data_IF_581994525104
#
_entry.id   IF_581994525104
#
_cell.length_a   1.000
_cell.length_b   1.000
_cell.length_c   1.000
_cell.angle_alpha   90.00
_cell.angle_beta   90.00
_cell.angle_gamma   90.00
#
_symmetry.space_group_name_H-M   'P 1'
#
loop_
_entity.id
_entity.type
_entity.pdbx_description
1 polymer ?
#
# COMPACT_ATOMS: atom_id res chain seq x y z
N UNK A 1 5.70 -1.36 -15.77
CA UNK A 1 5.03 -0.86 -14.37
C UNK A 1 4.65 -2.02 -13.84
N UNK A 2 5.08 -2.14 -11.74
CA UNK A 2 4.94 -3.45 -11.40
C UNK A 2 3.15 -3.43 -10.93
N UNK A 3 3.00 -4.83 -11.28
CA UNK A 3 1.55 -5.13 -11.10
C UNK A 3 1.08 -4.26 -9.64
N UNK A 4 1.88 -4.30 -8.75
CA UNK A 4 1.01 -3.82 -7.05
C UNK A 4 0.94 -2.56 -7.80
N UNK A 5 2.10 -1.67 -8.31
CA UNK A 5 2.10 -0.04 -8.45
C UNK A 5 0.14 -0.12 -9.02
N UNK A 6 0.17 -0.69 -9.93
CA UNK A 6 -0.91 -0.58 -10.70
C UNK A 6 -2.69 -0.68 -9.49
N UNK A 7 -2.22 -1.73 -9.15
CA UNK A 7 -3.46 -2.29 -8.08
C UNK A 7 -3.58 -1.11 -7.11
N UNK A 8 -2.52 -0.53 -6.71
CA UNK A 8 -2.72 0.37 -5.81
C UNK A 8 -3.02 2.05 -6.27
N UNK A 9 -2.43 2.01 -7.80
CA UNK A 9 -3.36 3.32 -8.07
C UNK A 9 -4.76 2.99 -7.95
N UNK A 10 -5.58 2.10 -8.71
CA UNK A 10 -6.52 1.50 -9.12
C UNK A 10 -7.60 1.83 -7.19
N UNK A 11 -7.31 1.13 -6.33
CA UNK A 11 -7.58 1.13 -5.19
C UNK A 11 -7.79 2.95 -4.85
N UNK A 12 -6.64 3.71 -5.21
CA UNK A 12 -6.88 5.23 -4.87
C UNK A 12 -7.27 5.61 -5.62
N UNK A 13 -7.69 5.30 -6.97
CA UNK A 13 -8.83 5.99 -7.58
C UNK A 13 -10.40 6.08 -7.07
N UNK A 14 -10.23 4.59 -6.68
CA UNK A 14 -11.61 4.50 -6.22
C UNK A 14 -11.92 5.14 -4.61
N UNK A 15 -10.99 5.03 -3.65
CA UNK A 15 -11.43 6.11 -2.53
C UNK A 15 -11.07 7.74 -3.39
N UNK A 16 -10.39 8.29 -3.88
CA UNK A 16 -10.60 9.25 -4.43
C UNK A 16 -11.92 9.78 -5.20
N UNK A 17 -12.64 9.03 -5.55
CA UNK A 17 -13.88 9.28 -6.50
C UNK A 17 -15.05 8.74 -5.34
N UNK A 18 -14.87 8.49 -4.16
CA UNK A 18 -15.69 7.98 -3.69
C UNK A 18 -16.82 6.85 -3.91
N UNK A 19 -15.74 5.85 -4.42
CA UNK A 19 -16.66 4.72 -5.37
C UNK A 19 -16.53 3.25 -3.68
N UNK A 20 -17.76 2.83 -3.59
CA UNK A 20 -17.88 2.06 -2.56
C UNK A 20 -16.89 -0.07 -2.91
N UNK A 21 -16.37 -0.23 -2.37
CA UNK A 21 -16.04 -1.89 -2.31
C UNK A 21 -16.86 -2.87 -1.73
N UNK A 22 -17.74 -3.09 -3.06
CA UNK A 22 -18.84 -3.70 -3.48
C UNK A 22 -17.77 -5.16 -3.72
N UNK A 23 -18.65 -6.67 -3.61
CA UNK A 23 -18.59 -7.58 -4.40
C UNK A 23 -17.72 -8.28 -5.10
N UNK A 24 -18.53 -7.37 -6.19
CA UNK A 24 -18.36 -7.33 -7.60
C UNK A 24 -17.30 -6.14 -8.02
N UNK A 25 -16.95 -5.39 -7.46
CA UNK A 25 -15.45 -4.63 -7.54
C UNK A 25 -14.34 -5.51 -6.93
N UNK A 26 -14.60 -6.15 -5.54
CA UNK A 26 -13.44 -7.01 -5.22
C UNK A 26 -13.34 -8.28 -6.33
N UNK A 27 -14.81 -8.96 -6.60
CA UNK A 27 -13.80 -10.07 -7.21
C UNK A 27 -13.40 -9.25 -8.77
N UNK A 28 -13.58 -8.42 -9.47
CA UNK A 28 -13.05 -7.57 -10.40
C UNK A 28 -11.60 -7.43 -10.20
N UNK A 29 -11.40 -6.59 -8.82
CA UNK A 29 -9.61 -6.48 -8.80
C UNK A 29 -9.03 -7.90 -8.36
N UNK A 30 -9.54 -8.75 -7.65
CA UNK A 30 -8.79 -10.05 -7.49
C UNK A 30 -8.84 -10.77 -9.03
N UNK A 31 -9.67 -10.95 -10.12
CA UNK A 31 -9.44 -11.22 -11.13
C UNK A 31 -8.46 -10.89 -11.87
N UNK A 32 -8.31 -9.22 -11.92
CA UNK A 32 -7.38 -8.48 -12.87
C UNK A 32 -6.02 -8.65 -12.14
N UNK A 33 -5.83 -8.48 -10.39
CA UNK A 33 -4.35 -8.59 -10.07
C UNK A 33 -3.88 -9.49 -9.19
N UNK A 34 -5.09 -11.05 -9.18
CA UNK A 34 -4.39 -11.66 -8.71
C UNK A 34 -4.17 -11.50 -7.10
N UNK A 35 -5.08 -10.24 -6.48
CA UNK A 35 -4.99 -9.98 -4.81
C UNK A 35 -5.80 -10.51 -4.38
N UNK A 36 -5.85 -11.15 -2.80
CA UNK A 36 -6.81 -11.79 -1.88
C UNK A 36 -7.62 -10.63 -1.86
N UNK A 37 -9.65 -10.99 -1.46
CA UNK A 37 -10.27 -9.92 -0.70
C UNK A 37 -9.52 -9.60 0.12
N UNK A 38 -9.04 -9.98 1.28
CA UNK A 38 -8.56 -9.80 2.48
C UNK A 38 -7.62 -8.45 2.24
N UNK A 39 -6.84 -8.40 1.51
CA UNK A 39 -5.41 -7.32 1.06
C UNK A 39 -6.54 -6.69 0.52
N UNK A 40 -7.29 -6.52 -0.34
CA UNK A 40 -8.19 -5.90 -1.02
C UNK A 40 -8.91 -4.72 0.05
N UNK A 41 -9.39 -5.62 0.80
CA UNK A 41 -10.05 -4.66 1.52
C UNK A 41 -9.30 -3.87 2.74
N UNK A 42 -8.08 -4.49 3.56
CA UNK A 42 -7.76 -4.00 4.14
C UNK A 42 -6.88 -2.72 3.80
N UNK A 43 -6.27 -2.84 1.94
CA UNK A 43 -5.62 -1.69 1.33
C UNK A 43 -6.75 -0.32 1.54
N UNK A 44 -7.97 -0.93 1.17
CA UNK A 44 -9.12 -0.19 0.69
C UNK A 44 -8.95 0.78 2.15
N UNK A 45 -9.52 -0.30 3.22
CA UNK A 45 -9.47 1.05 3.91
C UNK A 45 -8.56 1.88 5.21
N UNK A 46 -7.40 1.38 4.42
CA UNK A 46 -6.04 2.15 4.82
C UNK A 46 -6.37 3.63 4.01
N UNK A 47 -6.52 3.58 3.14
CA UNK A 47 -6.77 4.37 1.85
C UNK A 47 -7.86 5.15 2.15
N UNK A 48 -9.01 4.57 2.46
CA UNK A 48 -10.50 5.54 2.61
C UNK A 48 -10.40 6.16 4.34
N UNK A 49 -9.20 5.61 5.04
CA UNK A 49 -9.26 5.96 6.31
C UNK A 49 -8.12 7.74 6.11
N UNK A 50 -7.39 7.98 5.31
CA UNK A 50 -6.71 8.50 4.75
C UNK A 50 -6.62 9.50 3.50
N UNK A 51 -8.25 9.48 3.26
CA UNK A 51 -8.61 9.96 1.74
C UNK A 51 -8.34 11.32 1.43
N UNK A 52 -8.00 12.44 2.72
CA UNK A 52 -7.72 13.68 2.53
C UNK A 52 -6.58 13.74 2.06
N UNK A 53 -5.46 12.79 2.99
CA UNK A 53 -4.55 13.20 2.03
C UNK A 53 -3.56 12.53 0.59
N UNK A 54 -4.72 11.84 -0.08
CA UNK A 54 -4.14 10.80 -0.57
C UNK A 54 -4.15 11.69 -1.82
N UNK A 55 -4.13 13.08 -2.24
CA UNK A 55 -3.70 13.27 -3.42
C UNK A 55 -2.34 13.86 -3.32
N UNK A 56 -1.41 13.69 -2.40
CA UNK A 56 -0.13 14.16 -1.69
C UNK A 56 0.69 13.07 -2.28
N UNK A 57 0.26 11.92 -2.37
CA UNK A 57 0.83 10.48 -2.46
C UNK A 57 1.17 10.64 -4.05
N UNK A 58 2.52 10.99 -4.09
CA UNK A 58 3.39 10.66 -5.58
C UNK A 58 4.12 9.27 -6.12
N UNK A 59 4.24 8.65 -4.92
CA UNK A 59 4.34 7.10 -4.92
C UNK A 59 3.56 6.26 -4.02
N UNK A 60 2.74 5.70 -4.12
CA UNK A 60 1.83 5.52 -3.94
C UNK A 60 2.26 4.14 -2.82
N UNK A 61 2.64 3.31 -3.97
CA UNK A 61 3.84 1.97 -3.24
C UNK A 61 4.61 2.66 -2.00
N UNK A 62 5.39 3.32 -1.94
CA UNK A 62 6.25 4.02 -1.00
C UNK A 62 5.65 3.93 0.40
N UNK A 63 4.94 4.58 -0.06
CA UNK A 63 3.80 5.11 1.10
C UNK A 63 2.93 4.10 2.19
N UNK A 64 2.33 3.06 1.18
CA UNK A 64 1.61 2.04 1.50
C UNK A 64 2.60 1.00 2.25
N UNK A 65 4.30 1.03 1.42
CA UNK A 65 5.15 -0.35 2.69
C UNK A 65 5.07 0.17 3.80
N UNK A 66 5.98 2.35 3.36
CA UNK A 66 6.44 2.62 4.47
C UNK A 66 5.13 2.96 5.97
N UNK A 67 4.01 2.88 5.58
CA UNK A 67 3.09 3.12 6.59
C UNK A 67 2.70 1.55 7.52
N UNK A 68 2.69 0.74 6.43
CA UNK A 68 2.13 -1.14 6.88
C UNK A 68 3.60 -1.32 8.01
N UNK A 69 4.90 -1.02 7.34
CA UNK A 69 6.06 -1.50 8.36
C UNK A 69 6.30 -0.90 9.47
N UNK A 70 5.94 0.58 9.54
CA UNK A 70 5.49 1.59 10.48
C UNK A 70 4.45 0.84 11.53
N UNK A 71 3.53 0.69 11.10
CA UNK A 71 2.23 -0.06 12.11
C UNK A 71 3.08 -1.61 12.56
N UNK A 72 3.38 -2.38 11.62
CA UNK A 72 3.84 -4.11 12.31
C UNK A 72 4.88 -3.17 12.95
N UNK A 73 5.64 -2.29 12.82
CA UNK A 73 7.04 -1.97 14.04
C UNK A 73 6.42 -1.43 15.46
N UNK A 74 4.98 -0.98 15.24
CA UNK A 74 4.49 -0.32 16.66
C UNK A 74 4.00 -1.34 16.76
N UNK A 75 4.02 -2.51 16.88
CA UNK A 75 3.61 -4.02 17.41
C UNK A 75 4.58 -4.73 17.04
N UNK A 76 5.76 -4.38 17.60
CA UNK A 76 6.94 -4.93 18.30
C UNK A 76 7.33 -5.91 17.40
N UNK A 77 6.95 -6.23 16.18
CA UNK A 77 7.86 -6.79 15.04
C UNK A 77 9.66 -5.80 14.65
N UNK A 78 10.48 -6.23 14.31
CA UNK A 78 11.47 -6.16 13.88
C UNK A 78 11.60 -5.37 12.45
N UNK A 79 12.08 -4.06 12.23
CA UNK A 79 12.11 -3.68 10.41
C UNK A 79 12.69 -4.96 9.99
N UNK A 80 12.99 -5.73 10.40
CA UNK A 80 13.80 -6.67 9.40
C UNK A 80 12.06 -7.68 8.80
N UNK A 81 11.44 -8.06 10.43
CA UNK A 81 10.34 -8.84 10.06
C UNK A 81 9.10 -8.07 9.69
N UNK A 82 9.28 -6.92 9.93
CA UNK A 82 8.12 -6.04 9.18
C UNK A 82 7.66 -5.82 7.72
N UNK A 83 9.34 -5.40 6.70
CA UNK A 83 9.77 -5.54 5.57
C UNK A 83 9.48 -7.04 4.94
N UNK A 84 9.70 -7.89 5.52
CA UNK A 84 9.31 -9.22 5.17
C UNK A 84 7.99 -9.33 4.77
N UNK A 85 6.87 -9.21 5.90
CA UNK A 85 5.59 -9.41 5.89
C UNK A 85 4.88 -8.43 4.91
N UNK A 86 5.38 -7.26 4.61
CA UNK A 86 4.59 -6.38 3.32
C UNK A 86 5.37 -7.17 2.54
N UNK A 87 7.01 -8.02 1.63
CA UNK A 87 7.04 -8.82 0.53
C UNK A 87 6.38 -9.54 0.60
N UNK A 88 5.99 -10.69 1.31
CA UNK A 88 4.97 -11.39 1.24
C UNK A 88 3.84 -11.41 1.31
N UNK A 89 3.49 -10.06 1.43
CA UNK A 89 1.69 -9.59 1.48
C UNK A 89 1.52 -9.18 0.01
N UNK A 90 2.57 -8.49 -0.65
CA UNK A 90 2.97 -7.87 -1.81
C UNK A 90 2.97 -9.12 -3.41
N UNK A 91 4.05 -10.02 -2.22
CA UNK A 91 4.53 -11.03 -3.77
C UNK A 91 6.08 -10.42 -4.37
N UNK A 92 6.75 -9.74 -3.61
CA UNK A 92 7.60 -8.84 -3.65
C UNK A 92 9.07 -9.02 -3.27
N UNK A 93 10.02 -8.59 -3.22
CA UNK A 93 11.57 -9.03 -2.64
C UNK A 93 11.47 -8.14 -1.20
N UNK A 94 11.99 -8.30 -0.40
CA UNK A 94 12.30 -7.54 1.01
C UNK A 94 12.99 -5.97 0.48
N UNK A 95 13.95 -6.70 -0.39
CA UNK A 95 15.18 -5.37 -0.52
C UNK A 95 13.92 -4.22 -1.30
N UNK A 96 13.42 -5.04 -2.22
CA UNK A 96 12.21 -4.10 -2.94
C UNK A 96 11.57 -2.80 -1.80
N UNK A 97 10.94 -3.54 -1.03
CA UNK A 97 10.46 -2.60 -0.41
C UNK A 97 11.20 -1.84 0.24
N UNK A 98 12.20 -2.04 1.19
CA UNK A 98 13.32 -1.83 2.07
C UNK A 98 13.89 -0.49 1.33
N UNK A 99 13.76 -0.83 -0.39
CA UNK A 99 14.22 0.72 -1.04
C UNK A 99 13.12 1.67 -1.33
N UNK A 100 11.69 0.88 -1.29
CA UNK A 100 11.00 1.82 -1.82
C UNK A 100 10.29 2.78 -0.51
N UNK A 101 10.68 2.04 1.35
CA UNK A 101 10.39 2.73 2.23
C UNK A 101 11.60 3.73 2.69
N UNK A 102 12.68 3.56 2.52
CA UNK A 102 13.63 4.38 2.32
C UNK A 102 13.69 5.27 1.77
N UNK A 103 13.13 5.60 0.25
CA UNK A 103 13.06 6.58 -0.67
C UNK A 103 11.84 7.32 0.00
N UNK A 104 10.73 6.80 0.49
CA UNK A 104 9.75 7.65 1.35
C UNK A 104 10.64 8.81 2.35
N UNK A 105 11.01 8.07 3.05
CA UNK A 105 11.32 8.71 4.33
C UNK A 105 12.56 9.84 3.52
N UNK A 106 13.37 9.24 3.24
CA UNK A 106 14.37 10.83 2.02
C UNK A 106 13.57 11.48 1.53
N UNK A 107 12.09 11.85 1.21
CA UNK A 107 11.68 12.68 0.06
C UNK A 107 11.15 13.58 1.34
N UNK A 108 10.51 12.87 2.29
CA UNK A 108 10.36 13.56 3.57
C UNK A 108 11.27 14.37 4.45
N UNK A 109 12.49 14.22 4.25
CA UNK A 109 13.81 14.59 4.92
C UNK A 109 14.06 15.76 4.23
N UNK A 110 13.55 16.07 2.77
CA UNK A 110 14.24 16.99 2.40
C UNK A 110 13.51 18.77 2.25
N UNK A 111 12.13 18.40 3.29
CA UNK A 111 11.53 19.34 2.88
C UNK A 111 11.25 19.96 4.73
N UNK A 112 12.10 19.40 5.15
CA UNK A 112 12.45 19.70 6.58
C UNK A 112 13.17 20.46 7.10
#
# INVERSE_FOLDING_TARGET
MSDNKLFLEELKYLVENELSLNEYVIDQLQEEFGKSPFLITQLYQILANNQKILPFFNDIEATIYDYIVDKEMSQEKTYYGATMYVADMFDTTQTYIKCKVNQSRHSLQKIS
#
